data_IF_628829580338
#
_entry.id   IF_628829580338
#
_cell.length_a   1.000
_cell.length_b   1.000
_cell.length_c   1.000
_cell.angle_alpha   90.00
_cell.angle_beta   90.00
_cell.angle_gamma   90.00
#
_symmetry.space_group_name_H-M   'P 1'
#
loop_
_entity.id
_entity.type
_entity.pdbx_description
1 polymer ?
#
# COMPACT_ATOMS: atom_id res chain seq x y z
N UNK A 1 -3.24 -43.02 -23.25
CA UNK A 1 -3.94 -43.08 -22.09
C UNK A 1 -3.53 -42.03 -21.17
N UNK A 2 -4.10 -40.97 -21.29
CA UNK A 2 -3.62 -39.43 -20.55
C UNK A 2 -4.19 -39.63 -19.34
N UNK A 3 -4.03 -39.44 -18.00
CA UNK A 3 -3.81 -38.81 -16.84
C UNK A 3 -4.93 -37.69 -17.12
N UNK A 4 -5.98 -37.49 -16.32
CA UNK A 4 -6.03 -36.00 -16.19
C UNK A 4 -5.66 -36.06 -15.21
N UNK A 5 -4.94 -34.30 -15.31
CA UNK A 5 -4.15 -33.86 -14.29
C UNK A 5 -5.27 -33.39 -13.47
N UNK A 6 -5.09 -33.49 -11.97
CA UNK A 6 -6.25 -33.25 -11.18
C UNK A 6 -5.47 -31.84 -10.82
N UNK A 7 -6.32 -30.71 -11.37
CA UNK A 7 -6.30 -28.96 -11.32
C UNK A 7 -6.75 -29.27 -9.66
N UNK A 8 -5.64 -28.96 -9.02
CA UNK A 8 -5.96 -28.33 -7.59
C UNK A 8 -6.65 -27.51 -7.39
N UNK A 9 -8.21 -27.45 -6.83
CA UNK A 9 -8.65 -25.93 -7.05
C UNK A 9 -7.96 -25.00 -6.04
N UNK A 10 -7.65 -23.79 -6.54
CA UNK A 10 -6.69 -23.10 -5.33
C UNK A 10 -7.51 -22.89 -4.04
N UNK A 11 -7.14 -22.96 -3.05
CA UNK A 11 -7.54 -23.20 -1.86
C UNK A 11 -7.29 -21.78 -1.18
N UNK A 12 -9.00 -21.24 -1.47
CA UNK A 12 -9.36 -20.13 -0.50
C UNK A 12 -9.72 -20.06 0.80
N UNK A 13 -8.83 -19.13 1.29
CA UNK A 13 -9.40 -18.98 2.84
C UNK A 13 -11.17 -19.33 3.35
N UNK A 14 -11.19 -20.47 4.45
CA UNK A 14 -12.51 -20.36 4.78
C UNK A 14 -13.14 -19.33 5.65
N UNK A 15 -14.31 -19.02 5.75
CA UNK A 15 -15.14 -18.66 6.48
C UNK A 15 -16.40 -19.08 7.64
N UNK A 16 -16.24 -18.70 8.79
CA UNK A 16 -17.68 -18.83 9.31
C UNK A 16 -18.14 -17.54 10.29
N UNK A 17 -18.71 -16.78 9.05
CA UNK A 17 -19.76 -15.64 9.80
C UNK A 17 -20.56 -16.21 10.91
N UNK A 18 -20.49 -15.42 12.13
CA UNK A 18 -21.99 -15.39 12.76
C UNK A 18 -22.23 -13.80 12.85
N UNK A 19 -23.51 -13.33 12.25
CA UNK A 19 -24.26 -12.46 12.24
C UNK A 19 -25.63 -12.50 13.34
N UNK A 20 -26.30 -10.92 13.57
CA UNK A 20 -27.54 -11.26 13.95
C UNK A 20 -28.65 -11.42 12.35
N UNK A 21 -30.10 -11.92 12.68
CA UNK A 21 -30.72 -12.16 12.03
C UNK A 21 -30.92 -10.88 10.89
N UNK A 22 -30.75 -9.77 11.13
CA UNK A 22 -30.68 -8.94 10.87
C UNK A 22 -29.83 -8.39 9.83
N UNK A 23 -28.60 -9.12 10.05
CA UNK A 23 -27.58 -8.61 9.17
C UNK A 23 -26.65 -10.07 8.10
N UNK A 24 -27.89 -11.10 8.24
CA UNK A 24 -27.62 -12.22 7.15
C UNK A 24 -27.60 -12.41 6.18
N UNK A 25 -28.05 -10.92 5.21
CA UNK A 25 -27.93 -10.81 3.69
C UNK A 25 -26.27 -10.20 3.46
N UNK A 26 -25.89 -9.02 4.76
CA UNK A 26 -24.87 -8.66 4.59
C UNK A 26 -23.45 -10.35 4.81
N UNK A 27 -23.66 -11.03 5.69
CA UNK A 27 -22.92 -11.85 5.74
C UNK A 27 -22.75 -13.15 4.93
N UNK A 28 -24.14 -13.09 3.98
CA UNK A 28 -23.75 -14.11 2.48
C UNK A 28 -23.61 -13.15 1.74
N UNK A 29 -23.65 -11.77 1.77
CA UNK A 29 -22.21 -11.08 0.47
C UNK A 29 -20.69 -11.14 0.72
N UNK A 30 -20.71 -10.91 2.35
CA UNK A 30 -18.94 -11.68 2.48
C UNK A 30 -18.80 -13.10 2.46
N UNK A 31 -19.43 -13.70 2.56
CA UNK A 31 -18.83 -15.09 1.86
C UNK A 31 -19.11 -15.75 0.38
N UNK A 32 -19.43 -14.28 -0.11
CA UNK A 32 -19.48 -14.61 -1.76
C UNK A 32 -18.50 -13.64 -2.02
N UNK A 33 -17.34 -13.56 -1.06
CA UNK A 33 -15.71 -12.58 -0.95
C UNK A 33 -15.08 -13.05 -2.46
N UNK A 34 -14.19 -12.02 -3.08
CA UNK A 34 -14.04 -12.06 -4.13
C UNK A 34 -12.34 -13.05 -4.26
N UNK A 35 -12.76 -14.55 -4.35
CA UNK A 35 -11.59 -15.30 -4.45
C UNK A 35 -10.28 -15.17 -5.46
N UNK A 36 -10.48 -14.28 -5.90
CA UNK A 36 -9.46 -13.85 -6.88
C UNK A 36 -8.25 -12.70 -5.76
N UNK A 37 -9.52 -11.59 -5.31
CA UNK A 37 -8.27 -11.32 -3.66
C UNK A 37 -8.17 -11.98 -3.02
N UNK A 38 -8.40 -12.58 -2.41
CA UNK A 38 -7.79 -13.55 -1.37
C UNK A 38 -6.71 -14.48 -1.82
N UNK A 39 -7.06 -15.15 -3.65
CA UNK A 39 -5.53 -15.78 -3.64
C UNK A 39 -4.33 -14.51 -3.98
N UNK A 40 -4.58 -13.31 -4.29
CA UNK A 40 -3.71 -12.41 -3.99
C UNK A 40 -2.79 -11.92 -2.87
N UNK A 41 -3.58 -12.23 -2.04
CA UNK A 41 -2.97 -11.99 -0.78
C UNK A 41 -2.28 -12.95 -0.11
N UNK A 42 -2.51 -13.90 -0.56
CA UNK A 42 -2.18 -15.54 0.12
C UNK A 42 -0.70 -15.09 -0.90
N UNK A 43 -0.83 -15.24 -2.43
CA UNK A 43 0.64 -15.15 -3.11
C UNK A 43 1.42 -14.07 -2.66
N UNK A 44 1.06 -12.76 -2.06
CA UNK A 44 1.52 -11.83 -1.52
C UNK A 44 2.28 -12.14 -0.56
N UNK A 45 1.62 -12.83 0.48
CA UNK A 45 2.25 -13.32 1.71
C UNK A 45 2.67 -14.45 1.97
N UNK A 46 2.78 -15.33 0.70
CA UNK A 46 3.58 -16.62 0.11
C UNK A 46 3.41 -17.53 1.51
N UNK A 47 1.46 -17.33 1.40
CA UNK A 47 0.94 -18.46 1.44
C UNK A 47 0.51 -19.66 0.68
N UNK A 48 0.90 -20.76 -0.18
CA UNK A 48 -0.02 -22.17 -0.29
C UNK A 48 -0.92 -22.32 0.07
N UNK A 49 -1.41 -22.63 1.69
CA UNK A 49 -2.43 -22.38 2.27
C UNK A 49 -3.23 -21.80 2.86
N UNK A 50 -5.21 -21.89 2.67
CA UNK A 50 -5.18 -20.33 3.62
C UNK A 50 -4.23 -20.71 5.32
N UNK A 51 -4.95 -22.14 5.78
CA UNK A 51 -5.03 -22.09 7.20
C UNK A 51 -6.41 -22.98 7.59
N UNK A 52 -6.74 -22.70 8.70
CA UNK A 52 -7.71 -22.66 9.45
C UNK A 52 -8.70 -21.98 8.90
N UNK A 53 -9.85 -22.56 8.89
CA UNK A 53 -11.47 -21.29 8.70
C UNK A 53 -11.14 -19.97 9.31
N UNK A 54 -11.47 -18.94 8.66
CA UNK A 54 -11.65 -17.73 9.85
C UNK A 54 -12.78 -17.44 10.41
N UNK A 55 -13.44 -17.50 11.76
CA UNK A 55 -13.97 -16.95 12.56
C UNK A 55 -14.60 -15.54 12.53
N UNK A 56 -15.54 -14.76 11.36
CA UNK A 56 -16.12 -13.08 11.16
C UNK A 56 -17.24 -13.04 12.13
N UNK A 57 -17.25 -11.83 13.09
CA UNK A 57 -18.40 -11.80 13.58
C UNK A 57 -18.49 -10.31 13.04
N UNK A 58 -19.85 -10.31 12.74
CA UNK A 58 -20.62 -8.67 12.50
C UNK A 58 -21.05 -8.38 13.66
N UNK A 59 -20.21 -7.39 14.12
CA UNK A 59 -20.96 -6.50 15.51
C UNK A 59 -21.84 -5.20 15.10
N UNK A 60 -23.16 -5.38 15.64
CA UNK A 60 -23.06 -3.50 15.25
C UNK A 60 -23.25 -2.95 16.44
N UNK A 61 -23.17 -2.09 16.56
CA UNK A 61 -23.13 -0.86 17.67
C UNK A 61 -23.71 -1.15 18.90
N UNK A 62 -24.86 -1.54 19.26
CA UNK A 62 -25.53 -2.18 20.36
C UNK A 62 -24.65 -3.29 20.95
N UNK A 63 -23.98 -4.16 20.39
CA UNK A 63 -23.02 -5.25 20.75
C UNK A 63 -22.03 -4.66 21.66
N UNK A 64 -21.56 -5.83 22.78
CA UNK A 64 -20.72 -5.22 23.97
C UNK A 64 -18.78 -5.24 23.08
N UNK A 65 -18.84 -6.37 21.86
CA UNK A 65 -17.76 -5.90 21.01
C UNK A 65 -17.64 -4.43 20.91
N UNK A 66 -18.84 -4.01 20.01
CA UNK A 66 -18.89 -2.87 19.57
C UNK A 66 -18.68 -1.69 20.65
N UNK A 67 -19.38 -1.98 21.72
CA UNK A 67 -19.20 -0.89 23.35
C UNK A 67 -17.83 -0.47 23.32
N UNK A 68 -17.06 -1.83 23.63
CA UNK A 68 -15.64 -1.61 24.39
C UNK A 68 -14.76 -1.64 23.46
N UNK A 69 -14.92 -1.21 22.00
CA UNK A 69 -13.94 -0.68 21.03
C UNK A 69 -13.91 1.08 20.78
N UNK A 70 -12.94 0.77 20.99
CA UNK A 70 -12.53 3.06 20.13
C UNK A 70 -13.51 3.43 19.35
N UNK A 71 -14.23 4.14 19.20
CA UNK A 71 -14.62 4.72 17.63
C UNK A 71 -14.30 5.42 16.84
N UNK A 72 -13.17 5.38 16.84
CA UNK A 72 -12.15 5.56 15.50
C UNK A 72 -11.86 3.70 15.10
N UNK A 73 -12.18 2.68 15.42
CA UNK A 73 -11.83 1.18 14.88
C UNK A 73 -12.90 0.83 14.19
N UNK A 74 -12.64 0.34 12.69
CA UNK A 74 -14.11 -0.15 11.86
C UNK A 74 -13.80 -1.64 12.07
N UNK A 75 -12.94 -2.18 12.69
CA UNK A 75 -12.65 -3.48 12.80
C UNK A 75 -11.34 -3.84 13.48
N UNK A 76 -11.10 -5.13 14.08
CA UNK A 76 -9.87 -5.98 14.58
C UNK A 76 -10.04 -7.29 13.88
N UNK A 77 -8.28 -7.90 13.79
CA UNK A 77 -8.16 -9.58 13.88
C UNK A 77 -7.22 -9.83 15.36
N UNK A 78 -8.11 -10.65 15.71
CA UNK A 78 -7.44 -11.83 16.41
C UNK A 78 -6.49 -12.92 16.12
N UNK A 79 -4.95 -13.03 15.62
CA UNK A 79 -4.85 -13.99 15.49
C UNK A 79 -4.58 -15.34 15.68
N UNK A 80 -4.41 -15.30 17.43
CA UNK A 80 -4.47 -16.58 17.58
C UNK A 80 -5.68 -17.44 17.54
N UNK A 81 -6.78 -16.71 17.65
CA UNK A 81 -7.80 -17.52 17.21
C UNK A 81 -8.80 -17.61 16.13
N UNK A 82 -7.93 -17.24 14.99
CA UNK A 82 -8.08 -16.71 13.76
C UNK A 82 -9.72 -15.70 13.63
N UNK A 83 -9.96 -15.15 14.44
CA UNK A 83 -11.49 -14.46 14.38
C UNK A 83 -11.13 -12.75 14.19
N UNK A 84 -12.25 -12.81 13.46
CA UNK A 84 -11.94 -11.25 12.85
C UNK A 84 -13.46 -11.00 13.55
N UNK A 85 -13.18 -9.10 13.81
CA UNK A 85 -14.44 -8.52 14.20
C UNK A 85 -14.89 -7.33 13.27
N UNK A 86 -15.57 -7.24 12.53
CA UNK A 86 -16.72 -6.11 12.13
C UNK A 86 -17.16 -5.45 12.30
N UNK A 87 -17.05 -3.83 12.74
CA UNK A 87 -18.11 -2.81 12.98
C UNK A 87 -18.92 -2.50 12.31
N UNK A 88 -20.34 -3.21 12.24
CA UNK A 88 -20.98 -2.71 11.19
C UNK A 88 -21.45 -1.35 10.83
N UNK A 89 -21.71 -0.96 12.12
CA UNK A 89 -22.11 1.03 12.30
C UNK A 89 -20.56 1.85 11.99
N UNK A 90 -19.44 1.43 11.72
CA UNK A 90 -18.57 2.00 11.24
C UNK A 90 -17.48 1.35 10.36
N UNK A 91 -17.78 1.27 9.47
CA UNK A 91 -17.20 0.90 7.68
C UNK A 91 -16.88 2.24 7.26
N UNK A 92 -16.81 3.02 7.39
CA UNK A 92 -16.40 4.60 6.96
C UNK A 92 -15.51 5.24 7.79
N UNK A 93 -14.80 4.68 8.91
CA UNK A 93 -13.51 4.88 9.46
C UNK A 93 -12.09 4.60 8.50
N UNK A 94 -11.32 5.68 8.37
CA UNK A 94 -9.87 6.05 7.80
C UNK A 94 -9.45 4.67 8.35
N UNK A 95 -8.67 3.58 7.53
CA UNK A 95 -7.93 3.76 5.94
C UNK A 95 -9.23 3.35 5.42
N UNK A 96 -10.21 2.74 5.45
CA UNK A 96 -11.38 1.63 4.82
C UNK A 96 -12.42 2.82 4.43
N UNK A 97 -12.57 2.96 3.64
CA UNK A 97 -14.05 3.51 2.74
C UNK A 97 -14.96 2.49 2.65
N UNK A 98 -15.30 1.19 2.85
CA UNK A 98 -16.20 0.03 2.69
C UNK A 98 -16.05 -1.04 3.90
N UNK A 99 -17.20 -1.42 4.36
CA UNK A 99 -16.86 -3.05 5.11
C UNK A 99 -16.07 -3.95 4.33
N UNK A 100 -16.12 -4.12 3.19
CA UNK A 100 -15.09 -5.20 2.39
C UNK A 100 -13.96 -4.85 2.12
N UNK A 101 -13.51 -3.88 2.46
CA UNK A 101 -12.14 -3.20 2.73
C UNK A 101 -11.86 -3.72 4.11
N UNK A 102 -13.02 -2.72 5.16
CA UNK A 102 -11.97 -3.79 6.24
C UNK A 102 -12.06 -5.26 6.22
N UNK A 103 -12.75 -5.80 6.02
CA UNK A 103 -12.50 -7.14 5.35
C UNK A 103 -11.42 -7.44 5.11
N UNK A 104 -11.37 -7.44 4.14
CA UNK A 104 -10.10 -7.53 3.09
C UNK A 104 -8.98 -7.29 4.02
N UNK A 105 -8.72 -5.66 4.61
CA UNK A 105 -7.51 -5.34 5.60
C UNK A 105 -7.40 -6.59 6.87
N UNK A 106 -8.33 -6.80 7.56
CA UNK A 106 -8.67 -7.77 8.85
C UNK A 106 -8.27 -9.19 8.63
N UNK A 107 -8.40 -9.82 7.04
CA UNK A 107 -8.11 -11.22 6.73
C UNK A 107 -6.56 -10.64 6.05
N UNK A 108 -5.96 -9.77 5.93
CA UNK A 108 -4.94 -9.94 5.91
C UNK A 108 -3.71 -9.61 6.78
N UNK A 109 -4.22 -9.43 7.83
CA UNK A 109 -3.53 -9.10 8.99
C UNK A 109 -2.94 -11.11 9.66
N UNK A 110 -4.43 -11.94 9.43
CA UNK A 110 -4.89 -13.03 9.21
C UNK A 110 -3.53 -13.99 8.89
N UNK A 111 -3.35 -13.93 7.70
CA UNK A 111 -2.75 -14.05 6.76
C UNK A 111 -1.40 -14.16 6.97
N UNK A 112 -1.01 -12.80 7.02
CA UNK A 112 0.13 -12.27 7.59
C UNK A 112 1.02 -13.18 8.48
N UNK A 113 0.19 -13.04 9.99
CA UNK A 113 0.74 -13.78 10.77
C UNK A 113 0.88 -15.37 10.65
N UNK A 114 0.08 -15.68 9.91
CA UNK A 114 0.27 -17.28 9.38
C UNK A 114 1.58 -17.67 8.40
N UNK A 115 1.47 -16.50 7.45
CA UNK A 115 2.81 -17.08 6.92
C UNK A 115 4.24 -16.16 7.53
N UNK A 116 4.30 -16.05 8.59
CA UNK A 116 5.33 -15.55 9.61
C UNK A 116 5.07 -16.88 11.04
N UNK A 117 4.40 -17.92 10.96
CA UNK A 117 4.39 -19.20 11.88
C UNK A 117 3.67 -18.41 13.18
N UNK A 118 2.68 -17.22 12.95
CA UNK A 118 2.42 -16.91 14.35
C UNK A 118 3.06 -15.77 15.30
N UNK A 119 4.62 -15.26 14.63
CA UNK A 119 5.37 -14.97 15.49
C UNK A 119 5.12 -13.25 15.05
N UNK A 120 5.51 -12.75 16.38
CA UNK A 120 4.99 -10.82 16.40
C UNK A 120 5.98 -10.45 14.83
N UNK A 121 5.23 -9.41 14.27
CA UNK A 121 5.47 -8.50 13.34
C UNK A 121 5.24 -6.99 13.79
N UNK A 122 6.54 -6.04 13.56
CA UNK A 122 6.34 -4.58 13.48
C UNK A 122 5.08 -4.01 13.22
N UNK A 123 4.30 -3.31 13.64
CA UNK A 123 2.80 -2.80 13.79
C UNK A 123 2.79 -1.88 12.22
N UNK A 124 3.86 -1.35 12.06
CA UNK A 124 4.26 -0.53 10.64
C UNK A 124 3.91 -1.46 8.88
N UNK A 125 5.16 -2.93 9.66
CA UNK A 125 4.99 -3.53 8.23
C UNK A 125 3.83 -3.94 8.25
N UNK A 126 3.27 -5.06 9.46
CA UNK A 126 2.09 -5.45 9.49
C UNK A 126 0.90 -5.08 8.79
N UNK A 127 0.73 -3.44 9.19
CA UNK A 127 -0.41 -2.68 8.22
C UNK A 127 -0.02 -1.97 6.84
N UNK A 128 1.21 -1.91 6.74
CA UNK A 128 2.12 -1.61 5.50
C UNK A 128 1.59 -2.68 4.45
N UNK A 129 1.92 -4.11 5.15
CA UNK A 129 0.84 -5.15 4.42
C UNK A 129 -0.40 -5.32 3.84
N UNK A 130 -1.32 -5.05 4.82
CA UNK A 130 -2.93 -4.89 5.35
C UNK A 130 -3.25 -3.77 4.12
N UNK A 131 -1.98 -2.94 4.15
CA UNK A 131 -2.89 -1.31 3.09
C UNK A 131 -2.23 -2.39 1.44
N UNK A 132 -1.26 -2.66 1.51
CA UNK A 132 -0.80 -3.06 -0.04
C UNK A 132 -1.89 -4.15 -0.66
N UNK A 133 -2.86 -4.83 0.12
CA UNK A 133 -3.18 -5.62 -0.17
C UNK A 133 -4.84 -5.65 -0.31
N UNK A 134 -5.24 -4.78 0.13
CA UNK A 134 -6.83 -3.96 -0.29
C UNK A 134 -6.40 -3.46 -1.68
N UNK A 135 -5.82 -2.38 -2.49
CA UNK A 135 -5.38 -2.21 -3.61
C UNK A 135 -6.55 -1.63 -3.81
N UNK A 136 -7.23 -0.36 -3.23
CA UNK A 136 -7.82 0.61 -4.91
C UNK A 136 -6.51 2.36 -4.67
N UNK A 137 -6.98 2.94 -5.87
CA UNK A 137 -6.47 4.11 -6.91
C UNK A 137 -6.54 4.83 -5.61
N UNK A 138 -7.58 5.41 -4.67
CA UNK A 138 -7.49 6.36 -3.92
C UNK A 138 -7.03 6.70 -2.53
N UNK A 139 -5.43 5.95 -2.38
CA UNK A 139 -4.57 5.94 -1.46
C UNK A 139 -3.39 6.40 -1.90
N UNK A 140 -3.35 6.74 -3.20
CA UNK A 140 -2.22 7.60 -3.43
C UNK A 140 -2.28 9.30 -3.32
N UNK A 141 -3.65 9.59 -3.81
CA UNK A 141 -4.17 10.78 -3.65
C UNK A 141 -3.81 11.19 -2.17
N UNK A 142 -4.46 10.49 -1.03
CA UNK A 142 -5.13 10.36 0.14
C UNK A 142 -3.70 10.44 0.75
N UNK A 143 -2.56 9.72 -0.02
CA UNK A 143 -1.21 9.48 0.78
C UNK A 143 -0.40 10.74 0.71
N UNK A 144 -0.76 11.45 -0.96
CA UNK A 144 0.26 12.70 -1.10
C UNK A 144 -0.65 14.01 -0.39
N UNK A 145 -1.95 13.67 0.14
CA UNK A 145 -2.54 14.97 0.89
C UNK A 145 -1.95 14.64 2.12
N UNK A 146 -2.28 13.73 2.84
CA UNK A 146 -1.32 13.18 4.38
C UNK A 146 -0.18 13.57 4.26
N UNK A 147 0.90 13.25 3.13
CA UNK A 147 1.89 13.43 3.66
C UNK A 147 2.43 14.55 3.34
N UNK A 148 1.61 16.20 2.62
CA UNK A 148 1.89 17.52 2.48
C UNK A 148 1.59 18.09 4.18
N UNK A 149 0.80 17.36 5.26
CA UNK A 149 0.25 17.62 6.69
C UNK A 149 1.68 16.82 7.19
N UNK A 150 2.31 16.09 6.64
CA UNK A 150 3.54 15.22 7.79
C UNK A 150 4.97 15.90 7.48
N UNK A 151 4.99 16.45 6.64
CA UNK A 151 6.12 16.87 5.72
C UNK A 151 7.62 17.67 6.38
N UNK A 152 7.11 18.01 7.84
CA UNK A 152 8.28 18.94 8.82
C UNK A 152 8.96 17.99 9.51
N UNK A 153 8.43 16.75 9.68
CA UNK A 153 9.22 15.70 10.75
C UNK A 153 9.13 14.37 10.29
N UNK A 154 10.98 14.01 10.10
CA UNK A 154 11.23 12.45 9.96
C UNK A 154 10.42 11.88 11.01
N UNK A 155 10.08 10.64 11.10
CA UNK A 155 9.49 9.40 12.03
C UNK A 155 10.38 8.29 11.88
N UNK A 156 11.18 8.00 13.04
CA UNK A 156 11.42 6.50 12.44
C UNK A 156 10.49 5.68 13.02
N UNK A 157 10.74 4.07 12.50
CA UNK A 157 9.82 3.14 12.86
C UNK A 157 9.58 2.78 13.81
N UNK A 158 10.61 2.89 14.87
CA UNK A 158 10.26 2.53 16.44
C UNK A 158 9.34 3.62 16.76
N UNK A 159 9.26 5.05 16.27
CA UNK A 159 8.35 5.90 16.76
C UNK A 159 7.14 5.36 16.24
N UNK A 160 7.13 5.32 14.60
CA UNK A 160 6.06 4.67 14.00
C UNK A 160 5.40 3.88 14.59
N UNK A 161 5.80 2.99 14.84
CA UNK A 161 5.08 1.55 15.29
C UNK A 161 4.44 2.44 17.30
N UNK A 162 4.97 3.24 17.44
CA UNK A 162 4.71 4.05 18.29
C UNK A 162 2.81 4.68 18.63
N UNK A 163 2.65 5.26 17.34
CA UNK A 163 1.64 6.19 16.51
C UNK A 163 0.55 5.44 16.59
N UNK A 164 0.26 4.15 16.46
CA UNK A 164 -0.65 3.02 16.17
C UNK A 164 -1.56 2.95 17.50
N UNK A 165 -0.63 3.84 18.79
CA UNK A 165 -1.09 3.47 20.44
C UNK A 165 -1.45 4.37 20.80
N UNK A 166 -1.79 5.62 20.13
CA UNK A 166 -1.77 7.19 20.64
C UNK A 166 -3.60 7.71 19.89
N UNK A 167 -3.99 8.76 19.76
CA UNK A 167 -5.48 9.32 19.72
C UNK A 167 -4.99 8.93 18.04
N UNK A 168 -6.59 9.17 17.59
CA UNK A 168 -6.78 9.18 16.46
C UNK A 168 -6.31 9.29 15.14
N UNK A 169 -5.93 10.49 15.38
CA UNK A 169 -5.17 11.66 14.52
C UNK A 169 -3.13 11.10 13.98
N UNK A 170 -2.82 10.65 15.39
CA UNK A 170 -1.44 9.80 15.05
C UNK A 170 -1.67 8.37 14.71
N UNK A 171 -2.94 8.01 14.26
CA UNK A 171 -2.79 6.29 14.14
C UNK A 171 -2.98 6.67 12.28
N UNK A 172 -4.25 7.57 12.16
CA UNK A 172 -4.01 8.03 10.37
C UNK A 172 -2.93 7.83 9.76
N UNK A 173 -1.94 9.04 10.58
CA UNK A 173 -0.76 9.03 10.37
C UNK A 173 0.08 8.42 10.23
N UNK A 174 -0.24 7.09 11.04
CA UNK A 174 0.72 6.02 11.03
C UNK A 174 0.60 4.74 9.52
N UNK A 175 -0.84 4.73 9.65
CA UNK A 175 -1.16 4.29 8.59
C UNK A 175 -1.04 4.54 7.24
N UNK A 176 -0.68 6.19 7.20
CA UNK A 176 -0.25 6.47 5.89
C UNK A 176 1.56 6.27 5.77
N UNK A 177 2.37 6.62 6.53
CA UNK A 177 3.72 6.38 7.05
C UNK A 177 4.10 4.94 6.55
N UNK A 178 3.08 4.10 7.48
CA UNK A 178 3.02 2.37 7.32
C UNK A 178 2.80 2.01 5.14
N UNK A 179 1.98 2.57 5.13
CA UNK A 179 1.76 2.53 3.90
C UNK A 179 2.85 2.92 2.65
N UNK A 180 3.11 4.12 3.00
CA UNK A 180 4.43 5.32 1.84
C UNK A 180 5.66 3.63 2.27
N UNK A 181 5.80 3.49 3.15
CA UNK A 181 7.47 3.11 3.71
C UNK A 181 7.17 1.59 3.04
N UNK A 182 6.17 0.91 3.53
CA UNK A 182 6.52 -0.35 2.56
C UNK A 182 6.32 -0.27 1.30
N UNK A 183 5.38 0.73 0.47
CA UNK A 183 5.74 0.77 -0.92
C UNK A 183 6.83 1.28 -1.19
N UNK A 184 7.33 2.22 -1.35
CA UNK A 184 8.86 2.30 -1.27
C UNK A 184 10.13 1.65 -0.86
N UNK A 185 9.59 0.77 -0.01
CA UNK A 185 10.38 -0.72 0.50
C UNK A 185 10.50 -1.36 -1.14
N UNK A 186 8.64 -1.86 -1.51
CA UNK A 186 8.77 -3.26 -2.40
C UNK A 186 8.74 -2.42 -3.78
N UNK A 187 9.05 -0.81 -4.10
CA UNK A 187 9.37 -0.45 -5.23
C UNK A 187 11.06 -0.87 -5.21
N UNK A 188 11.74 -0.91 -4.34
CA UNK A 188 13.21 -0.71 -4.67
C UNK A 188 13.97 -2.25 -4.42
N UNK A 189 12.56 -3.47 -3.39
CA UNK A 189 13.39 -4.61 -3.40
C UNK A 189 12.66 -5.80 -3.85
N UNK A 190 11.45 -5.36 -4.77
CA UNK A 190 10.70 -6.66 -5.38
C UNK A 190 9.25 -6.98 -4.52
N UNK A 191 8.61 -6.98 -4.98
CA UNK A 191 7.20 -7.26 -4.60
C UNK A 191 6.74 -8.53 -3.98
N UNK A 192 8.07 -9.61 -4.00
CA UNK A 192 8.21 -10.89 -3.35
C UNK A 192 8.72 -11.01 -2.21
N UNK A 193 9.11 -9.50 -2.00
CA UNK A 193 10.01 -9.02 -0.53
C UNK A 193 9.35 -9.55 0.83
N UNK A 194 7.77 -9.25 0.36
CA UNK A 194 6.90 -9.49 1.88
C UNK A 194 6.91 -11.13 2.15
N UNK A 195 6.62 -12.19 1.39
CA UNK A 195 6.50 -13.64 1.61
C UNK A 195 8.38 -14.19 1.91
N UNK A 196 9.54 -13.45 1.32
CA UNK A 196 10.51 -13.78 1.55
C UNK A 196 11.01 -13.12 3.29
N UNK A 197 10.71 -12.36 3.78
CA UNK A 197 10.48 -12.10 5.10
C UNK A 197 9.79 -12.74 6.13
N UNK A 198 8.88 -12.97 5.82
CA UNK A 198 7.83 -13.87 6.61
C UNK A 198 8.03 -15.20 6.35
N UNK A 199 8.75 -15.56 5.69
CA UNK A 199 9.05 -17.24 5.39
C UNK A 199 10.35 -17.28 6.59
N UNK A 200 11.35 -16.47 6.61
CA UNK A 200 12.08 -16.18 7.34
C UNK A 200 11.43 -16.22 8.70
N UNK A 201 11.08 -15.37 9.13
CA UNK A 201 10.37 -15.68 10.15
C UNK A 201 9.56 -16.47 10.72
N UNK A 202 8.88 -17.21 9.85
CA UNK A 202 8.24 -18.19 10.14
C UNK A 202 9.62 -19.72 10.71
N UNK A 203 10.99 -19.64 10.21
CA UNK A 203 11.98 -20.47 10.23
C UNK A 203 12.62 -20.28 12.16
N UNK A 204 12.02 -18.91 12.62
CA UNK A 204 12.63 -18.65 13.63
C UNK A 204 13.23 -17.45 13.72
N UNK A 205 14.13 -16.75 12.36
CA UNK A 205 14.41 -15.91 12.27
C UNK A 205 13.92 -14.16 13.11
N UNK A 206 14.78 -13.66 13.64
CA UNK A 206 13.72 -11.89 14.26
C UNK A 206 13.73 -11.57 13.30
N UNK A 207 12.35 -10.68 13.10
CA UNK A 207 12.06 -9.44 12.34
C UNK A 207 13.60 -8.90 11.46
N UNK A 208 14.26 -7.78 12.43
CA UNK A 208 15.64 -7.42 11.34
C UNK A 208 16.40 -7.68 10.62
N UNK A 209 16.81 -8.95 11.05
CA UNK A 209 17.77 -9.95 10.72
C UNK A 209 17.24 -10.73 9.39
N UNK A 210 15.61 -10.97 9.63
CA UNK A 210 15.05 -11.55 8.37
C UNK A 210 14.42 -10.60 7.24
N UNK A 211 14.48 -8.79 7.53
CA UNK A 211 14.82 -7.64 6.91
C UNK A 211 16.02 -7.62 6.20
N UNK A 212 16.66 -7.83 6.93
CA UNK A 212 18.53 -7.49 6.46
C UNK A 212 19.08 -8.52 5.43
N UNK A 213 18.29 -9.92 6.06
CA UNK A 213 19.40 -10.87 4.85
C UNK A 213 17.95 -10.97 4.23
N UNK A 214 17.06 -10.31 3.74
CA UNK A 214 15.96 -10.23 2.19
C UNK A 214 16.26 -8.73 1.62
N UNK A 215 16.57 -7.90 2.06
CA UNK A 215 17.04 -6.45 1.30
C UNK A 215 17.92 -5.77 1.43
N UNK A 216 19.12 -6.58 1.96
CA UNK A 216 20.31 -6.25 1.95
C UNK A 216 20.76 -4.89 2.79
N UNK A 217 19.57 -4.60 3.55
CA UNK A 217 19.69 -3.18 4.24
C UNK A 217 19.13 -3.66 6.01
N UNK A 218 19.88 -2.59 6.94
CA UNK A 218 19.25 -2.78 7.62
C UNK A 218 17.95 -1.84 8.10
N UNK A 219 16.59 -1.86 8.69
CA UNK A 219 15.88 -0.83 9.07
C UNK A 219 16.38 0.41 9.14
N UNK A 220 17.36 0.73 10.60
CA UNK A 220 17.74 2.06 9.88
C UNK A 220 18.64 2.54 8.66
N UNK A 221 18.82 1.63 7.75
CA UNK A 221 19.54 2.58 6.55
C UNK A 221 18.06 2.24 5.77
N UNK A 222 16.86 1.41 5.63
CA UNK A 222 15.65 1.81 4.82
C UNK A 222 15.01 2.97 5.32
N UNK A 223 14.98 3.19 6.48
CA UNK A 223 14.53 4.55 7.00
C UNK A 223 15.13 5.68 6.54
N UNK A 224 16.74 5.97 6.35
CA UNK A 224 17.04 7.18 5.95
C UNK A 224 17.42 7.35 4.26
N UNK A 225 16.74 5.60 3.68
CA UNK A 225 16.52 5.97 2.38
C UNK A 225 15.17 6.29 2.11
N UNK A 226 14.57 5.84 2.57
CA UNK A 226 13.26 6.07 2.25
C UNK A 226 13.14 7.76 2.85
N UNK A 227 13.87 8.64 3.89
CA UNK A 227 13.48 9.97 3.65
C UNK A 227 14.31 10.80 2.74
N UNK A 228 15.41 9.93 2.90
CA UNK A 228 16.50 10.85 1.62
C UNK A 228 15.71 10.80 0.08
N UNK A 229 14.81 10.23 -0.21
CA UNK A 229 14.12 10.01 -1.45
C UNK A 229 13.25 10.88 -1.53
N UNK A 230 12.46 11.26 -0.56
CA UNK A 230 11.27 11.95 -0.12
C UNK A 230 11.68 13.10 -0.17
N UNK A 231 13.00 13.81 1.25
CA UNK A 231 13.28 14.99 0.71
C UNK A 231 13.54 15.22 -0.77
N UNK A 232 14.26 14.64 -1.91
CA UNK A 232 14.50 15.03 -2.80
C UNK A 232 12.81 15.34 -3.64
N UNK A 233 12.03 14.84 -3.65
CA UNK A 233 11.08 15.18 -4.04
C UNK A 233 10.35 16.64 -3.72
N UNK A 234 10.64 16.57 -2.64
CA UNK A 234 9.95 17.72 -1.95
C UNK A 234 11.24 19.13 -2.41
N UNK A 235 12.54 19.35 -2.63
CA UNK A 235 13.25 20.30 -2.91
C UNK A 235 13.39 20.49 -4.71
N UNK A 236 13.07 19.38 -5.07
CA UNK A 236 12.77 19.67 -6.75
C UNK A 236 12.01 20.04 -7.51
N UNK A 237 10.03 19.33 -6.80
CA UNK A 237 9.18 19.88 -7.23
C UNK A 237 8.93 21.65 -7.44
N UNK A 238 9.13 22.25 -6.07
CA UNK A 238 9.46 23.96 -6.32
C UNK A 238 10.44 24.16 -6.97
N UNK A 239 10.89 23.93 -7.33
CA UNK A 239 11.96 24.42 -8.27
C UNK A 239 12.10 24.10 -9.60
N UNK A 240 11.55 23.24 -9.90
CA UNK A 240 11.13 22.46 -11.10
C UNK A 240 9.95 23.62 -11.72
N UNK A 241 9.36 23.66 -10.81
CA UNK A 241 7.65 24.52 -11.05
C UNK A 241 7.43 25.71 -10.41
N UNK A 242 8.90 26.05 -10.24
CA UNK A 242 8.82 27.69 -10.49
C UNK A 242 8.52 28.47 -10.93
N UNK A 243 8.08 29.28 -11.25
CA UNK A 243 7.69 30.02 -12.08
C UNK A 243 9.03 30.47 -12.94
N UNK A 244 10.16 30.91 -12.70
CA UNK A 244 11.28 31.10 -13.30
C UNK A 244 11.84 29.77 -13.90
N UNK A 245 11.45 28.82 -13.66
CA UNK A 245 12.15 27.44 -14.36
C UNK A 245 10.96 27.70 -15.55
N UNK A 246 9.65 27.52 -15.01
CA UNK A 246 8.80 27.61 -16.47
C UNK A 246 9.19 28.69 -17.60
N UNK A 247 9.43 29.89 -16.96
CA UNK A 247 9.74 30.98 -18.05
C UNK A 247 11.50 30.42 -18.98
N UNK A 248 12.38 30.36 -18.40
CA UNK A 248 13.63 29.61 -18.75
C UNK A 248 13.11 28.57 -20.02
N UNK A 249 12.31 27.60 -19.47
CA UNK A 249 11.69 26.14 -20.56
C UNK A 249 11.23 27.06 -21.45
N UNK A 250 10.01 28.06 -21.29
CA UNK A 250 9.73 28.98 -22.48
C UNK A 250 10.99 29.66 -23.27
N UNK A 251 11.35 30.32 -23.02
CA UNK A 251 12.76 31.19 -23.48
C UNK A 251 13.32 30.49 -24.17
N UNK A 252 13.96 29.74 -24.03
CA UNK A 252 14.59 27.77 -24.20
C UNK A 252 14.27 27.66 -25.70
N UNK A 253 12.61 27.00 -25.59
CA UNK A 253 11.86 26.66 -26.89
C UNK A 253 11.82 27.90 -27.56
N UNK A 254 11.45 29.52 -27.36
CA UNK A 254 11.22 30.74 -28.28
C UNK A 254 12.95 30.62 -29.13
N UNK A 255 13.67 30.82 -27.98
CA UNK A 255 14.89 30.75 -28.96
C UNK A 255 15.63 29.75 -29.92
N UNK A 256 14.95 28.38 -29.61
CA UNK A 256 15.39 27.33 -30.58
C UNK A 256 14.16 27.55 -31.68
N UNK A 257 13.18 27.88 -31.40
CA UNK A 257 12.04 28.22 -32.85
C UNK A 257 12.42 29.15 -33.06
N UNK A 258 13.13 30.51 -32.94
CA UNK A 258 13.60 31.64 -33.80
C UNK A 258 15.00 31.43 -34.77
N UNK A 259 15.67 30.18 -33.75
CA UNK A 259 16.70 29.49 -34.58
C UNK A 259 16.83 28.79 -36.00
N UNK A 260 15.44 28.08 -35.28
CA UNK A 260 15.07 26.90 -36.41
C UNK A 260 14.44 27.93 -37.65
N UNK A 261 13.78 28.25 -37.34
CA UNK A 261 12.71 29.65 -38.21
C UNK A 261 13.84 30.55 -39.21
N UNK A 262 15.32 30.98 -38.72
CA UNK A 262 16.42 32.03 -39.10
C UNK A 262 17.06 31.02 -39.98
N UNK A 263 17.39 29.60 -39.59
CA UNK A 263 17.67 28.41 -40.55
C UNK A 263 16.76 28.27 -41.88
N UNK A 264 15.55 27.98 -41.49
CA UNK A 264 14.81 27.67 -42.79
C UNK A 264 14.69 28.74 -43.50
N UNK A 265 14.86 30.39 -43.05
CA UNK A 265 14.49 31.47 -43.91
C UNK A 265 15.78 31.57 -44.69
N UNK A 266 16.94 31.24 -43.83
CA UNK A 266 18.08 31.83 -44.63
C UNK A 266 18.66 30.20 -46.27
N UNK A 267 17.71 29.52 -46.17
CA UNK A 267 18.05 28.33 -46.43
C UNK A 267 17.07 28.72 -47.99
N UNK A 268 15.52 29.35 -47.38
CA UNK A 268 14.98 29.49 -48.60
C UNK A 268 15.36 30.60 -49.39
N UNK A 269 15.80 31.70 -48.90
CA UNK A 269 16.44 32.53 -49.48
C UNK A 269 17.67 32.02 -50.02
N UNK A 270 18.16 31.31 -49.82
CA UNK A 270 19.73 31.09 -51.12
C UNK A 270 19.35 30.24 -52.12
N UNK A 271 18.50 29.69 -52.17
CA UNK A 271 17.58 29.03 -53.04
C UNK A 271 16.73 30.11 -53.79
N UNK A 272 16.33 30.78 -53.81
CA UNK A 272 15.60 31.83 -54.73
C UNK A 272 16.93 32.52 -54.93
N UNK A 273 18.06 32.95 -54.23
CA UNK A 273 19.50 33.86 -55.21
C UNK A 273 19.79 32.99 -56.28
N UNK A 274 19.91 31.37 -56.21
CA UNK A 274 20.37 30.43 -56.61
C UNK A 274 19.25 30.23 -58.58
N UNK A 275 17.84 30.64 -57.80
CA UNK A 275 17.03 30.68 -59.36
C UNK A 275 17.17 31.85 -59.74
N UNK A 276 17.57 33.38 -59.33
CA UNK A 276 17.31 34.00 -60.22
C UNK A 276 18.89 34.61 -61.26
N UNK A 277 19.82 33.71 -60.41
CA UNK A 277 21.23 33.97 -61.43
C UNK A 277 21.19 32.99 -62.77
N UNK A 278 20.39 32.12 -62.48
CA UNK A 278 20.10 30.93 -64.19
C UNK A 278 19.06 31.99 -65.16
N UNK A 279 18.48 32.42 -64.76
CA UNK A 279 17.28 33.56 -66.15
C UNK A 279 18.47 34.67 -66.54
#
# INVERSE_FOLDING_TARGET
MAHPGLVMGAASPQFTIEAPESLEPLAAHLKDSNPQALQRMMDFMGLEHPGLPIRVILAPKESPLAQESPEWISGYAVGQTSTIVLLTDRSLTYPNDSLNEVFLHEISHILAHRAAGEQPLPRWFDEGLAMMTARRWDLEDRARLVWAMVSDTQVSLNELNTLFNKDETSVRRAYVLAYAFTRDLLEQTGQDTPKRILAKIQQGVSFPEAFAQTTSMTLTQAEEQFWSRQTLWNRWIPVATSSGMVWLAITLLAFWAFTRQRKRAAAIKRAWEEDDDDL
#
